data_IF_452461795121
#
_entry.id   IF_452461795121
#
_cell.length_a   1.000
_cell.length_b   1.000
_cell.length_c   1.000
_cell.angle_alpha   90.00
_cell.angle_beta   90.00
_cell.angle_gamma   90.00
#
_symmetry.space_group_name_H-M   'P 1'
#
loop_
_entity.id
_entity.type
_entity.pdbx_description
1 polymer ?
#
# COMPACT_ATOMS: atom_id res chain seq x y z
N UNK A 1 4.49 1.48 -6.24
CA UNK A 1 4.25 3.16 -6.05
C UNK A 1 3.41 3.12 -5.30
N UNK A 2 3.56 3.96 -3.90
CA UNK A 2 3.02 4.17 -2.48
C UNK A 2 2.02 4.95 -2.93
N UNK A 3 0.76 4.72 -2.11
CA UNK A 3 -0.36 4.99 -2.11
C UNK A 3 -1.07 5.75 -1.18
N UNK A 4 -1.30 7.63 -1.26
CA UNK A 4 -1.44 8.08 0.08
C UNK A 4 -2.86 8.17 -0.48
N UNK A 5 -4.19 8.20 0.58
CA UNK A 5 -5.56 8.04 0.67
C UNK A 5 -5.59 9.64 1.98
N UNK A 6 -5.78 10.66 1.48
CA UNK A 6 -6.29 11.83 2.08
C UNK A 6 -7.88 11.76 2.63
N UNK A 7 -8.63 11.34 3.99
CA UNK A 7 -9.69 11.67 3.88
C UNK A 7 -9.99 12.65 4.36
N UNK A 8 -11.30 13.67 3.69
CA UNK A 8 -11.69 15.11 4.30
C UNK A 8 -13.21 15.22 4.23
N UNK A 9 -13.63 15.89 4.84
CA UNK A 9 -15.04 16.56 5.15
C UNK A 9 -15.23 17.69 4.86
N UNK A 10 -16.41 18.10 3.89
CA UNK A 10 -17.24 19.50 3.69
C UNK A 10 -16.31 20.63 4.85
N UNK A 11 -16.04 21.49 4.30
CA UNK A 11 -15.69 22.70 5.75
C UNK A 11 -14.66 22.67 5.96
N UNK A 12 -13.35 21.31 6.00
CA UNK A 12 -12.71 21.45 6.96
C UNK A 12 -11.30 22.44 6.56
N UNK A 13 -10.78 23.24 7.14
CA UNK A 13 -9.71 23.81 7.10
C UNK A 13 -8.85 23.66 7.26
N UNK A 14 -8.61 22.88 8.23
CA UNK A 14 -6.99 21.91 8.30
C UNK A 14 -6.95 21.11 7.48
N UNK A 15 -7.73 20.49 6.89
CA UNK A 15 -7.36 19.32 5.49
C UNK A 15 -7.02 20.08 4.48
N UNK A 16 -6.93 21.43 4.28
CA UNK A 16 -6.27 22.20 3.03
C UNK A 16 -4.59 22.06 3.37
N UNK A 17 -4.62 22.31 4.82
CA UNK A 17 -3.12 22.35 5.16
C UNK A 17 -2.43 21.20 4.38
N UNK A 18 -3.00 20.31 5.34
CA UNK A 18 -2.50 18.74 5.02
C UNK A 18 -2.49 18.35 3.66
N UNK A 19 -3.38 18.71 2.85
CA UNK A 19 -3.39 18.65 0.76
C UNK A 19 -1.98 19.24 0.53
N UNK A 20 -1.87 20.46 0.83
CA UNK A 20 -0.55 21.67 0.54
C UNK A 20 0.33 20.96 0.93
N UNK A 21 0.37 19.81 2.26
CA UNK A 21 2.05 19.56 2.55
C UNK A 21 2.05 18.25 2.05
N UNK A 22 0.81 17.43 1.70
CA UNK A 22 1.15 16.66 0.77
C UNK A 22 1.71 16.10 -0.69
N UNK A 23 1.36 17.69 -1.46
CA UNK A 23 1.49 17.93 -2.76
C UNK A 23 2.95 18.38 -2.68
N UNK A 24 3.36 18.95 -1.88
CA UNK A 24 4.68 19.75 -1.80
C UNK A 24 5.72 18.57 -1.50
N UNK A 25 5.09 17.22 -0.91
CA UNK A 25 5.84 16.12 -0.64
C UNK A 25 5.68 15.50 -2.40
N UNK A 26 5.33 15.61 -2.59
CA UNK A 26 4.92 14.74 -4.20
C UNK A 26 5.93 15.06 -5.29
N UNK A 27 6.69 16.36 -4.64
CA UNK A 27 7.68 16.87 -5.85
C UNK A 27 9.09 16.09 -5.17
N UNK A 28 9.57 15.84 -4.25
CA UNK A 28 10.63 15.11 -3.71
C UNK A 28 10.32 13.04 -3.40
N UNK A 29 9.26 12.56 -3.37
CA UNK A 29 8.58 11.93 -3.31
C UNK A 29 7.67 11.38 -4.11
N UNK A 30 7.98 10.18 -5.03
CA UNK A 30 6.77 9.42 -5.62
C UNK A 30 6.14 8.85 -4.79
N UNK A 31 4.50 9.15 -5.17
CA UNK A 31 3.32 8.55 -4.37
C UNK A 31 2.02 9.29 -5.56
N UNK A 32 1.17 8.27 -5.23
CA UNK A 32 -0.34 8.62 -5.75
C UNK A 32 -0.88 9.19 -4.56
N UNK A 33 -1.50 10.47 -4.60
CA UNK A 33 -2.34 11.10 -3.69
C UNK A 33 -3.74 10.68 -3.93
N UNK A 34 -4.59 9.87 -3.40
CA UNK A 34 -6.13 10.33 -3.50
C UNK A 34 -6.51 10.99 -2.65
N UNK A 35 -7.83 11.41 -3.07
CA UNK A 35 -8.19 12.84 -2.16
C UNK A 35 -9.77 12.06 -2.08
N UNK A 36 -10.31 12.05 -0.49
CA UNK A 36 -11.64 11.04 -0.61
C UNK A 36 -12.32 11.56 0.39
N UNK A 37 -13.16 12.13 -0.18
CA UNK A 37 -14.54 12.85 0.59
C UNK A 37 -15.33 11.99 1.27
N UNK A 38 -15.41 11.99 2.54
CA UNK A 38 -16.42 11.43 3.46
C UNK A 38 -17.67 11.64 3.56
N UNK A 39 -18.63 11.14 2.97
CA UNK A 39 -20.03 11.18 3.54
C UNK A 39 -20.83 10.23 4.45
N UNK A 40 -21.71 10.52 4.56
CA UNK A 40 -22.69 9.33 5.65
C UNK A 40 -23.08 8.05 5.30
N UNK A 41 -23.22 7.84 3.77
CA UNK A 41 -23.29 6.43 2.91
C UNK A 41 -21.50 6.01 2.95
N UNK A 42 -20.52 6.53 3.01
CA UNK A 42 -18.76 6.11 3.05
C UNK A 42 -18.91 5.32 4.01
N UNK A 43 -18.45 4.15 3.41
CA UNK A 43 -18.10 2.82 4.48
C UNK A 43 -17.14 2.64 5.69
N UNK A 44 -16.36 4.27 5.80
CA UNK A 44 -15.25 4.35 6.74
C UNK A 44 -15.88 5.84 7.34
N UNK A 45 -17.03 6.22 7.18
CA UNK A 45 -17.81 7.61 7.86
C UNK A 45 -17.75 7.27 8.87
N UNK A 46 -17.87 6.62 9.71
CA UNK A 46 -18.49 6.15 11.55
C UNK A 46 -16.40 5.84 11.94
N UNK A 47 -16.01 5.80 11.65
CA UNK A 47 -14.47 5.23 11.67
C UNK A 47 -13.75 6.93 11.57
N UNK A 48 -13.78 7.46 10.87
CA UNK A 48 -12.67 8.64 10.36
C UNK A 48 -13.43 9.96 10.36
N UNK A 49 -14.54 10.36 10.55
CA UNK A 49 -15.29 11.43 9.95
C UNK A 49 -15.04 12.40 11.61
N UNK A 50 -15.00 11.74 12.86
CA UNK A 50 -14.54 12.92 13.87
C UNK A 50 -12.85 12.76 13.85
N UNK A 51 -12.12 12.62 13.07
CA UNK A 51 -10.51 12.33 13.14
C UNK A 51 -10.11 13.26 12.19
N UNK A 52 -10.81 13.56 11.34
CA UNK A 52 -10.69 14.47 10.07
C UNK A 52 -9.64 15.56 10.12
N UNK A 53 -8.55 15.62 9.33
CA UNK A 53 -8.10 14.97 8.41
C UNK A 53 -7.33 13.70 9.11
N UNK A 54 -7.61 12.37 8.24
CA UNK A 54 -7.23 11.37 8.31
C UNK A 54 -6.37 10.99 6.94
N UNK A 55 -5.18 10.53 6.97
CA UNK A 55 -4.29 9.98 6.38
C UNK A 55 -4.18 8.87 6.02
N UNK A 56 -4.11 8.00 5.08
CA UNK A 56 -3.87 6.46 5.23
C UNK A 56 -3.25 6.37 3.98
N UNK A 57 -1.67 5.60 4.51
CA UNK A 57 -0.84 5.53 3.48
C UNK A 57 -0.50 3.78 3.58
N UNK A 58 -0.68 3.04 2.41
CA UNK A 58 -1.06 1.69 1.37
C UNK A 58 -1.74 1.37 2.25
N UNK A 59 -2.60 1.86 2.48
CA UNK A 59 -4.06 1.03 2.96
C UNK A 59 -4.44 0.10 4.61
N UNK A 60 -3.01 0.96 4.90
CA UNK A 60 -2.20 0.29 6.62
C UNK A 60 -2.21 1.42 7.33
N UNK A 61 -1.43 2.20 6.90
CA UNK A 61 -0.68 3.42 8.28
C UNK A 61 -2.09 4.53 8.06
N UNK A 62 -2.48 4.28 9.52
CA UNK A 62 -3.75 5.41 9.53
C UNK A 62 -2.99 6.61 10.38
N UNK A 63 -3.16 7.68 10.24
CA UNK A 63 -2.92 8.81 10.83
C UNK A 63 -4.12 9.45 11.20
N UNK A 64 -4.23 9.92 12.30
CA UNK A 64 -5.72 10.62 12.38
C UNK A 64 -5.48 12.29 13.08
N UNK A 65 -5.90 12.71 12.77
CA UNK A 65 -6.17 14.41 13.17
C UNK A 65 -4.10 14.77 12.34
N UNK A 66 -3.73 14.86 11.79
CA UNK A 66 -2.44 15.08 11.53
C UNK A 66 -2.09 16.92 11.26
N UNK A 67 -1.59 17.36 12.21
CA UNK A 67 -1.47 18.90 12.36
C UNK A 67 0.36 19.21 11.94
N UNK A 68 0.82 18.63 11.59
CA UNK A 68 2.42 18.99 11.64
C UNK A 68 3.28 18.27 10.13
N UNK A 69 3.66 19.26 9.61
CA UNK A 69 4.69 18.65 8.74
C UNK A 69 5.71 17.25 9.26
N UNK A 70 6.34 17.36 10.26
CA UNK A 70 7.12 16.65 10.71
C UNK A 70 6.45 14.95 11.11
N UNK A 71 5.03 15.27 11.42
CA UNK A 71 4.28 13.83 11.97
C UNK A 71 4.13 12.94 9.91
N UNK A 72 3.41 13.67 9.40
CA UNK A 72 3.62 13.78 7.85
C UNK A 72 4.47 12.63 7.06
N UNK A 73 5.77 13.66 7.39
CA UNK A 73 7.21 13.04 6.50
C UNK A 73 8.03 11.46 7.24
N UNK A 74 7.81 11.90 8.54
CA UNK A 74 7.94 10.59 9.71
C UNK A 74 7.12 9.14 9.01
N UNK A 75 5.77 9.34 9.02
CA UNK A 75 4.91 8.08 8.82
C UNK A 75 4.75 7.77 7.56
N UNK A 76 5.27 8.68 6.23
CA UNK A 76 5.67 8.63 4.93
C UNK A 76 6.44 7.63 4.80
N UNK A 77 7.70 8.07 5.42
CA UNK A 77 8.81 7.41 5.12
C UNK A 77 9.63 6.27 6.09
N UNK A 78 8.90 6.21 7.39
CA UNK A 78 8.89 4.56 7.95
C UNK A 78 7.22 3.84 7.22
N UNK A 79 6.85 4.20 6.06
CA UNK A 79 5.82 3.07 6.06
C UNK A 79 6.23 2.07 5.54
N UNK A 80 6.12 0.63 5.94
CA UNK A 80 6.58 -0.53 4.91
C UNK A 80 6.01 -0.65 3.79
N UNK A 81 7.30 -0.22 2.73
CA UNK A 81 7.08 -0.56 1.22
C UNK A 81 7.37 -1.86 0.82
N UNK A 82 6.59 -1.99 -0.10
CA UNK A 82 6.81 -3.66 -0.94
C UNK A 82 7.97 -3.64 -1.70
N UNK A 83 8.84 -4.78 -0.76
CA UNK A 83 9.96 -4.70 -1.33
C UNK A 83 10.30 -5.70 -2.99
N UNK A 84 11.74 -6.07 -3.44
CA UNK A 84 11.67 -6.21 -4.53
C UNK A 84 11.31 -7.80 -5.02
N UNK A 85 11.42 -8.31 -3.82
CA UNK A 85 10.50 -9.68 -4.29
C UNK A 85 8.93 -10.07 -4.39
N UNK A 86 7.73 -8.78 -3.73
CA UNK A 86 6.67 -8.76 -4.47
C UNK A 86 6.34 -8.39 -6.15
N UNK A 87 7.84 -7.11 -6.17
CA UNK A 87 7.46 -7.10 -7.46
C UNK A 87 8.25 -8.24 -8.80
N UNK A 88 9.35 -9.27 -8.16
CA UNK A 88 9.66 -10.42 -8.76
C UNK A 88 8.60 -11.32 -8.97
N UNK A 89 7.75 -11.50 -7.87
CA UNK A 89 6.96 -12.71 -8.00
C UNK A 89 5.78 -11.99 -8.93
N UNK A 90 5.76 -11.12 -8.93
CA UNK A 90 4.16 -10.38 -10.47
C UNK A 90 5.06 -10.78 -12.05
N UNK A 91 6.63 -10.24 -11.51
CA UNK A 91 7.01 -10.66 -13.39
C UNK A 91 7.36 -11.94 -13.67
N UNK A 92 7.21 -13.24 -12.29
CA UNK A 92 7.40 -14.63 -12.67
C UNK A 92 5.85 -15.15 -13.19
N UNK A 93 4.82 -14.08 -12.52
CA UNK A 93 3.45 -14.92 -12.36
C UNK A 93 3.40 -14.45 -14.16
N UNK A 94 3.84 -13.14 -14.73
CA UNK A 94 3.25 -12.68 -15.97
C UNK A 94 4.07 -13.62 -16.99
N UNK A 95 5.55 -14.08 -16.38
CA UNK A 95 5.64 -14.69 -17.46
C UNK A 95 6.00 -16.05 -17.53
N UNK A 96 5.08 -16.87 -16.57
CA UNK A 96 4.50 -18.10 -16.29
C UNK A 96 3.55 -17.95 -17.63
N UNK A 97 2.42 -17.05 -16.67
CA UNK A 97 1.29 -17.29 -18.01
C UNK A 97 1.85 -16.95 -19.75
N UNK A 98 2.67 -16.39 -19.97
CA UNK A 98 3.48 -16.10 -21.39
C UNK A 98 4.31 -17.54 -22.25
N UNK A 99 4.57 -18.32 -20.92
CA UNK A 99 5.38 -19.44 -21.13
C UNK A 99 4.16 -20.75 -21.47
N UNK A 100 3.20 -20.42 -20.80
CA UNK A 100 2.12 -21.38 -20.79
C UNK A 100 1.50 -21.45 -22.17
N UNK A 101 1.16 -20.13 -22.48
CA UNK A 101 0.27 -19.72 -23.98
C UNK A 101 1.35 -20.00 -25.21
N UNK A 102 2.81 -19.89 -24.82
CA UNK A 102 4.06 -20.33 -25.72
C UNK A 102 3.39 -21.74 -26.34
N UNK A 103 3.81 -22.88 -24.92
CA UNK A 103 3.42 -23.94 -25.09
C UNK A 103 2.76 -24.55 -25.84
N UNK A 104 1.23 -24.15 -25.52
CA UNK A 104 -0.05 -24.55 -26.32
C UNK A 104 0.00 -24.41 -27.15
N UNK A 105 0.43 -23.19 -28.24
CA UNK A 105 0.82 -22.57 -29.03
C UNK A 105 1.56 -23.95 -30.21
N UNK A 106 2.99 -24.20 -29.63
CA UNK A 106 3.42 -25.18 -29.69
C UNK A 106 3.05 -26.22 -29.90
N UNK A 107 2.51 -27.23 -29.19
CA UNK A 107 0.98 -28.45 -29.45
C UNK A 107 0.40 -28.00 -30.54
N UNK A 108 -0.62 -26.89 -30.61
CA UNK A 108 -0.67 -26.66 -31.91
C UNK A 108 -0.41 -27.26 -32.88
N UNK A 109 1.13 -26.82 -33.32
CA UNK A 109 1.82 -26.87 -34.23
C UNK A 109 2.17 -28.25 -34.69
N UNK A 110 1.76 -29.23 -33.63
CA UNK A 110 2.29 -30.92 -33.47
C UNK A 110 3.19 -31.28 -32.59
N UNK A 111 3.94 -30.45 -31.86
CA UNK A 111 4.77 -30.56 -31.11
C UNK A 111 4.47 -30.84 -29.44
N UNK A 112 3.60 -32.24 -29.73
CA UNK A 112 3.56 -32.41 -28.22
C UNK A 112 4.78 -32.10 -26.79
N UNK A 113 5.58 -32.77 -27.58
CA UNK A 113 6.78 -32.83 -26.00
C UNK A 113 6.92 -31.09 -25.40
N UNK A 114 7.15 -30.80 -26.79
CA UNK A 114 7.92 -29.50 -26.13
C UNK A 114 6.62 -28.12 -25.17
N UNK A 115 5.30 -28.46 -25.84
CA UNK A 115 4.05 -28.23 -25.53
C UNK A 115 3.85 -28.44 -23.95
N UNK A 116 4.00 -29.87 -23.46
CA UNK A 116 4.33 -30.57 -22.01
C UNK A 116 5.52 -29.72 -21.20
N UNK A 117 6.49 -29.55 -21.83
CA UNK A 117 7.46 -28.75 -21.04
C UNK A 117 7.35 -28.03 -20.86
N UNK A 118 6.94 -26.50 -22.04
CA UNK A 118 6.64 -25.73 -21.58
C UNK A 118 5.25 -25.11 -20.42
N UNK A 119 4.21 -26.29 -20.91
CA UNK A 119 3.32 -25.83 -19.90
C UNK A 119 3.78 -25.87 -18.22
N UNK A 120 4.24 -27.11 -18.15
CA UNK A 120 4.80 -27.53 -16.94
C UNK A 120 5.74 -26.50 -16.01
N UNK A 121 6.35 -26.38 -17.02
CA UNK A 121 7.39 -25.10 -16.48
C UNK A 121 6.67 -23.93 -16.60
N UNK A 122 5.85 -23.04 -17.34
CA UNK A 122 5.04 -22.22 -17.19
C UNK A 122 4.00 -22.08 -15.98
N UNK A 123 3.63 -23.28 -15.30
CA UNK A 123 3.01 -23.41 -14.06
C UNK A 123 4.07 -23.19 -12.95
N UNK A 124 4.94 -24.33 -12.95
CA UNK A 124 5.99 -24.19 -11.80
C UNK A 124 6.59 -22.41 -11.62
N UNK A 125 6.51 -21.75 -12.96
CA UNK A 125 7.29 -20.25 -12.77
C UNK A 125 5.81 -19.36 -12.29
N UNK A 126 4.84 -19.65 -12.30
CA UNK A 126 3.31 -19.32 -12.11
C UNK A 126 3.58 -19.11 -10.84
N UNK A 127 3.56 -20.86 -10.08
CA UNK A 127 3.20 -20.71 -8.55
C UNK A 127 4.72 -20.34 -8.07
N UNK A 128 5.61 -20.89 -8.13
CA UNK A 128 6.85 -19.93 -7.18
C UNK A 128 7.04 -17.91 -7.28
N UNK A 129 6.07 -17.44 -8.32
CA UNK A 129 5.80 -16.27 -8.26
C UNK A 129 4.25 -15.92 -7.34
N UNK A 130 3.72 -16.46 -7.24
CA UNK A 130 2.35 -16.55 -6.46
C UNK A 130 2.92 -16.89 -5.20
N UNK A 131 4.44 -17.40 -4.67
CA UNK A 131 4.64 -18.09 -3.95
C UNK A 131 5.43 -17.18 -3.39
N UNK A 132 6.21 -15.73 -3.56
CA UNK A 132 7.07 -14.86 -3.27
C UNK A 132 6.19 -13.88 -2.99
N UNK A 133 5.16 -13.61 -3.90
CA UNK A 133 4.22 -12.61 -3.70
C UNK A 133 3.77 -12.72 -2.37
N UNK A 134 2.88 -13.94 -1.88
CA UNK A 134 2.00 -14.49 -0.66
C UNK A 134 3.35 -14.16 0.66
N UNK A 135 4.67 -14.43 0.12
CA UNK A 135 5.51 -13.95 1.39
C UNK A 135 5.91 -12.81 1.90
N UNK A 136 6.14 -12.27 0.64
CA UNK A 136 6.70 -10.43 1.15
C UNK A 136 4.82 -9.73 1.77
N UNK A 137 4.26 -10.69 1.37
CA UNK A 137 2.33 -9.42 1.86
C UNK A 137 2.14 -10.19 3.03
N UNK A 138 2.38 -11.19 3.72
CA UNK A 138 2.59 -11.58 4.85
C UNK A 138 4.14 -10.86 6.01
N UNK A 139 5.00 -10.61 5.46
CA UNK A 139 6.09 -9.39 5.77
C UNK A 139 5.40 -8.45 6.42
N UNK A 140 4.82 -7.71 4.66
CA UNK A 140 4.19 -6.63 4.94
C UNK A 140 3.21 -6.46 5.64
N UNK A 141 2.03 -6.97 6.36
CA UNK A 141 1.24 -7.42 7.28
C UNK A 141 1.77 -7.19 8.56
N UNK A 142 2.96 -8.12 8.64
CA UNK A 142 3.68 -8.01 9.85
C UNK A 142 4.13 -6.82 10.36
N UNK A 143 5.03 -6.39 9.23
CA UNK A 143 5.76 -5.06 10.04
C UNK A 143 4.60 -3.52 9.78
N UNK A 144 3.40 -3.45 9.34
CA UNK A 144 2.42 -2.92 9.38
C UNK A 144 1.37 -3.19 10.60
N UNK A 145 1.49 -4.14 11.16
CA UNK A 145 1.01 -4.43 12.21
C UNK A 145 2.03 -4.31 13.78
N UNK A 146 3.09 -4.47 13.73
CA UNK A 146 4.14 -3.75 14.34
C UNK A 146 4.18 -2.52 14.37
N UNK A 147 4.30 -1.56 13.70
CA UNK A 147 3.86 -0.23 13.20
C UNK A 147 2.42 -0.10 13.91
N UNK A 148 1.78 -0.04 13.73
CA UNK A 148 0.30 0.89 14.34
C UNK A 148 0.72 0.37 15.64
N UNK A 149 0.85 -0.79 16.31
CA UNK A 149 1.10 -0.87 17.45
C UNK A 149 1.84 0.23 18.21
N UNK A 150 3.23 0.47 17.83
CA UNK A 150 3.44 1.87 17.79
C UNK A 150 3.20 2.94 18.12
N UNK A 151 2.33 3.57 17.35
CA UNK A 151 1.27 4.70 16.84
C UNK A 151 0.88 4.85 18.21
N UNK A 152 0.25 3.60 18.30
CA UNK A 152 -1.04 3.61 19.49
C UNK A 152 -0.15 4.10 21.33
N UNK A 153 0.79 4.88 21.41
CA UNK A 153 1.12 5.05 22.56
C UNK A 153 -0.32 6.45 23.13
N UNK A 154 -0.37 6.39 24.15
CA UNK A 154 -1.55 7.41 24.15
C UNK A 154 -0.60 8.85 24.77
N UNK A 155 -0.69 9.43 24.07
CA UNK A 155 -0.18 11.03 24.64
C UNK A 155 -0.39 10.80 26.21
N UNK A 156 0.10 11.21 27.05
CA UNK A 156 0.32 11.24 28.28
C UNK A 156 -0.34 13.18 28.80
N UNK A 157 -1.17 12.93 29.39
CA UNK A 157 -2.44 13.58 30.08
C UNK A 157 -1.39 14.66 30.91
N UNK A 158 -0.28 15.77 30.58
CA UNK A 158 -0.17 16.62 32.01
C UNK A 158 1.43 16.66 32.32
N UNK A 159 1.98 17.60 31.75
CA UNK A 159 3.07 17.66 32.79
C UNK A 159 2.79 19.53 33.27
N UNK A 160 2.71 19.95 33.80
CA UNK A 160 2.89 21.23 34.30
C UNK A 160 4.02 22.25 34.34
N UNK A 161 3.59 23.41 33.40
CA UNK A 161 4.46 24.36 33.16
C UNK A 161 4.99 24.62 34.72
N UNK A 162 6.50 24.69 34.95
CA UNK A 162 7.33 25.29 36.08
C UNK A 162 7.18 26.85 35.57
N UNK A 163 6.35 27.80 36.36
CA UNK A 163 6.28 29.05 36.29
C UNK A 163 7.76 29.79 36.94
#
# INVERSE_FOLDING_TARGET
MQVVELYVTEGCGLCKEVRRLLKEKQRHTSFELREINLHPDHPKYDEYFLAVPVVVVDGSLVLRGVTTEAQLAGAIAKAPKPSFAFYAGKFLEALGMVTTAFGFMYGLLGNMWMDLYFFLSGIGVFLFGLFLEKRDQRRLERLRASFASSTTTPAAPGSPSPS
#
